data_IF_671566717589
#
_entry.id   IF_671566717589
#
_cell.length_a   1.000
_cell.length_b   1.000
_cell.length_c   1.000
_cell.angle_alpha   90.00
_cell.angle_beta   90.00
_cell.angle_gamma   90.00
#
_symmetry.space_group_name_H-M   'P 1'
#
loop_
_entity.id
_entity.type
_entity.pdbx_description
1 polymer ?
#
# COMPACT_ATOMS: atom_id res chain seq x y z
N UNK A 1 -4.55 0.13 -10.91
CA UNK A 1 -5.06 0.58 -11.94
C UNK A 1 -4.56 0.54 -13.11
N UNK A 2 -5.59 0.23 -14.31
CA UNK A 2 -5.65 0.61 -15.97
C UNK A 2 -5.29 2.20 -15.91
N UNK A 3 -4.60 2.90 -16.60
CA UNK A 3 -4.24 4.34 -17.15
C UNK A 3 -5.21 4.50 -18.00
N UNK A 4 -5.74 4.11 -18.58
CA UNK A 4 -6.51 4.42 -19.82
C UNK A 4 -7.93 4.39 -19.52
N UNK A 5 -8.48 3.44 -18.54
CA UNK A 5 -10.03 3.31 -18.04
C UNK A 5 -10.36 3.29 -16.62
N UNK A 6 -9.17 3.27 -16.27
CA UNK A 6 -9.16 3.24 -14.15
C UNK A 6 -9.95 2.01 -13.70
N UNK A 7 -9.36 0.93 -14.63
CA UNK A 7 -10.25 -0.69 -14.03
C UNK A 7 -8.91 -1.19 -13.27
N UNK A 8 -9.34 -1.66 -11.98
CA UNK A 8 -8.84 -2.52 -11.05
C UNK A 8 -8.12 -3.60 -11.65
N UNK A 9 -6.99 -3.32 -12.17
CA UNK A 9 -5.73 -4.75 -12.14
C UNK A 9 -5.55 -5.61 -11.28
N UNK A 10 -4.94 -5.09 -10.17
CA UNK A 10 -4.16 -5.90 -9.16
C UNK A 10 -4.89 -5.15 -7.37
N UNK A 11 -4.65 -5.63 -6.89
CA UNK A 11 -5.31 -5.44 -5.35
C UNK A 11 -4.26 -6.21 -3.80
N UNK A 12 -4.03 -5.55 -3.04
CA UNK A 12 -3.59 -6.59 -1.89
C UNK A 12 -3.77 -5.66 -0.74
N UNK A 13 -3.73 -6.53 0.55
CA UNK A 13 -4.19 -5.78 1.59
C UNK A 13 -3.37 -5.81 2.95
N UNK A 14 -2.37 -4.81 2.97
CA UNK A 14 -1.41 -4.35 3.95
C UNK A 14 -1.90 -4.50 5.13
N UNK A 15 -0.47 -4.55 6.22
CA UNK A 15 -0.95 -4.14 7.52
C UNK A 15 -1.03 -3.29 8.14
N UNK A 16 -1.03 -2.42 7.77
CA UNK A 16 -1.45 -0.50 7.97
C UNK A 16 -2.02 0.29 6.60
N UNK A 17 -2.04 1.02 7.28
CA UNK A 17 -2.49 2.21 6.10
C UNK A 17 -1.27 2.64 5.17
N UNK A 18 -1.50 2.91 3.72
CA UNK A 18 -0.38 3.29 3.08
C UNK A 18 0.42 4.62 3.76
N UNK A 19 1.09 4.96 3.90
CA UNK A 19 1.85 6.09 4.44
C UNK A 19 2.85 6.14 3.23
N UNK A 20 3.07 7.42 2.42
CA UNK A 20 3.84 7.70 1.42
C UNK A 20 3.68 7.63 0.04
N UNK A 21 4.59 7.74 -0.83
CA UNK A 21 4.74 7.20 -2.21
C UNK A 21 5.24 5.85 -2.60
N UNK A 22 4.27 5.51 -3.13
CA UNK A 22 5.11 3.72 -3.85
C UNK A 22 6.12 4.67 -4.76
N UNK A 23 7.20 3.60 -4.98
CA UNK A 23 8.10 3.99 -5.57
C UNK A 23 9.04 2.46 -6.45
N UNK A 24 9.32 2.09 -7.96
CA UNK A 24 9.88 1.31 -8.27
C UNK A 24 11.50 1.27 -8.39
N UNK A 25 11.89 0.29 -8.35
CA UNK A 25 13.62 -0.09 -8.59
C UNK A 25 13.41 -1.25 -9.55
N UNK A 26 14.87 -1.56 -9.94
CA UNK A 26 15.50 -2.87 -10.80
C UNK A 26 16.65 -3.55 -9.58
N UNK A 27 16.57 -4.52 -9.40
CA UNK A 27 18.09 -5.58 -9.21
C UNK A 27 18.17 -6.81 -9.87
N UNK A 28 19.58 -7.14 -10.01
CA UNK A 28 19.98 -7.76 -10.88
C UNK A 28 18.88 -8.20 -12.49
N UNK A 29 18.29 -7.35 -12.67
CA UNK A 29 17.82 -7.51 -13.70
C UNK A 29 15.86 -7.89 -13.67
N UNK A 30 15.66 -7.78 -12.34
CA UNK A 30 14.05 -8.40 -11.38
C UNK A 30 13.99 -6.64 -11.11
N UNK A 31 12.32 -6.30 -12.27
CA UNK A 31 12.19 -5.33 -10.92
C UNK A 31 11.02 -5.32 -9.79
N UNK A 32 11.06 -4.04 -9.00
CA UNK A 32 10.05 -4.43 -7.79
C UNK A 32 9.22 -3.04 -7.53
N UNK A 33 8.49 -3.10 -6.89
CA UNK A 33 7.91 -1.82 -6.25
C UNK A 33 7.23 -1.96 -5.01
N UNK A 34 7.81 -0.85 -3.93
CA UNK A 34 7.92 -0.55 -3.07
C UNK A 34 6.85 0.32 -2.08
N UNK A 35 6.14 0.22 -1.06
CA UNK A 35 5.31 0.57 -0.40
C UNK A 35 4.96 0.51 0.66
N UNK A 36 5.56 1.99 1.27
CA UNK A 36 5.38 2.19 3.31
C UNK A 36 4.24 2.27 3.19
N UNK A 37 3.95 1.79 4.69
CA UNK A 37 2.58 1.93 5.27
C UNK A 37 3.14 2.64 6.87
N UNK A 38 2.11 2.76 7.32
CA UNK A 38 2.11 3.34 9.21
C UNK A 38 1.03 4.43 9.18
N UNK A 39 0.95 4.63 10.85
CA UNK A 39 -0.21 5.30 10.98
C UNK A 39 0.63 6.80 11.17
N UNK A 40 -0.06 8.07 10.86
CA UNK A 40 0.39 9.31 10.65
C UNK A 40 0.65 10.32 9.70
N UNK A 41 1.57 11.32 10.14
CA UNK A 41 1.76 12.03 8.29
C UNK A 41 0.36 12.24 7.72
N UNK A 42 0.85 12.16 6.55
CA UNK A 42 -0.39 12.44 5.56
C UNK A 42 -1.10 10.60 5.24
N UNK A 43 -1.15 9.76 5.81
CA UNK A 43 -1.97 9.09 5.92
C UNK A 43 -3.39 8.91 6.10
N UNK A 44 -4.63 8.43 5.29
CA UNK A 44 -5.89 8.76 5.68
C UNK A 44 -6.34 8.17 6.78
N UNK A 45 -5.41 7.72 7.78
CA UNK A 45 -5.90 6.28 8.88
C UNK A 45 -6.95 7.11 9.82
N UNK A 46 -7.35 8.69 9.59
CA UNK A 46 -7.77 9.29 10.41
C UNK A 46 -9.72 9.21 10.15
N UNK A 47 -9.47 9.01 8.41
CA UNK A 47 -10.57 9.33 8.35
C UNK A 47 -11.83 7.97 8.08
N UNK A 48 -11.11 7.00 8.11
CA UNK A 48 -11.62 5.89 8.47
C UNK A 48 -12.39 5.69 9.87
N UNK A 49 -11.75 5.83 10.75
CA UNK A 49 -12.85 6.11 12.17
C UNK A 49 -12.98 7.26 12.25
N UNK A 50 -13.45 8.21 11.36
CA UNK A 50 -14.29 9.58 11.62
C UNK A 50 -15.79 9.21 10.53
N UNK A 51 -15.46 8.30 9.62
CA UNK A 51 -16.21 7.66 8.35
C UNK A 51 -17.28 6.30 8.49
N UNK A 52 -16.44 5.51 9.31
CA UNK A 52 -16.64 3.94 9.50
C UNK A 52 -16.25 3.37 10.82
N UNK A 53 -17.02 4.38 11.84
CA UNK A 53 -16.21 3.84 13.40
C UNK A 53 -15.90 2.69 14.20
N UNK A 54 -17.19 1.69 13.25
CA UNK A 54 -17.21 0.51 13.16
C UNK A 54 -15.71 -0.20 12.74
N UNK A 55 -15.12 0.23 12.12
CA UNK A 55 -13.85 0.24 11.12
C UNK A 55 -12.61 0.06 12.09
N UNK A 56 -12.21 -0.95 12.86
CA UNK A 56 -10.65 -0.39 13.99
C UNK A 56 -9.81 -0.88 13.31
N UNK A 57 -8.90 -0.02 12.94
CA UNK A 57 -7.33 0.28 12.46
C UNK A 57 -6.32 0.04 13.65
N UNK A 58 -6.00 -0.96 13.70
CA UNK A 58 -5.03 -1.38 14.72
C UNK A 58 -3.79 -0.63 14.77
N UNK A 59 -3.24 -0.37 16.07
CA UNK A 59 -2.15 0.52 16.32
C UNK A 59 -0.74 -0.33 15.81
N UNK A 60 0.25 0.42 15.40
CA UNK A 60 1.27 -0.45 14.43
C UNK A 60 1.65 -0.91 13.18
N UNK A 61 2.30 -1.77 12.90
CA UNK A 61 2.51 -2.40 11.55
C UNK A 61 2.73 -1.50 10.77
N UNK A 62 3.95 -0.56 11.18
CA UNK A 62 4.73 -0.15 10.25
C UNK A 62 5.47 -1.03 9.59
N UNK A 63 5.95 -1.19 7.86
CA UNK A 63 6.75 -1.64 7.43
C UNK A 63 6.54 -1.38 5.99
N UNK A 64 7.62 -1.61 5.04
CA UNK A 64 8.27 -1.56 3.99
C UNK A 64 7.60 -2.98 3.20
N UNK A 65 6.59 -2.25 2.43
CA UNK A 65 6.15 -3.87 1.61
C UNK A 65 7.05 -4.01 0.26
N UNK A 66 7.29 -4.52 -0.41
CA UNK A 66 8.14 -4.82 -1.90
C UNK A 66 7.37 -6.15 -2.76
N UNK A 67 7.21 -5.78 -3.54
CA UNK A 67 6.44 -7.10 -4.41
C UNK A 67 7.37 -6.77 -6.12
N UNK A 68 7.49 -8.43 -6.36
CA UNK A 68 7.84 -8.81 -7.65
C UNK A 68 6.66 -9.35 -8.33
N UNK A 69 6.91 -10.14 -9.51
CA UNK A 69 6.18 -10.86 -10.31
C UNK A 69 6.71 -12.38 -9.68
N UNK A 70 5.51 -13.45 -9.57
CA UNK A 70 6.42 -15.11 -9.22
C UNK A 70 7.07 -15.03 -10.56
N UNK A 71 7.86 -16.34 -10.30
CA UNK A 71 8.18 -16.61 -11.50
C UNK A 71 7.60 -17.79 -12.20
N UNK A 72 7.58 -18.13 -13.26
CA UNK A 72 6.44 -19.21 -13.93
C UNK A 72 6.74 -20.20 -13.24
#
# INVERSE_FOLDING_TARGET
YDVETGEKLWESRLGSTVMGFPVTFEVDGVQYFGIPTGRGGGSPWRIGNFLAPEMMSSNGHNALYVFRLSEP
#
